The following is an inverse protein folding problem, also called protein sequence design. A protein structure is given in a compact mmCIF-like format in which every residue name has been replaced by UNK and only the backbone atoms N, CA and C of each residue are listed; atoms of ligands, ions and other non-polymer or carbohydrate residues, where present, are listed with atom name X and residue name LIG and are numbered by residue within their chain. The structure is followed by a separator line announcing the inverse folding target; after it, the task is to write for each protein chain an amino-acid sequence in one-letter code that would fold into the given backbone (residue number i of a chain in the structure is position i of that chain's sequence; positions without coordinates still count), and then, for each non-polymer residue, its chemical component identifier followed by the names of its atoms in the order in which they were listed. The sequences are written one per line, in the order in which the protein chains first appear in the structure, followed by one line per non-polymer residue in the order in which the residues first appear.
data_IF_237497300311
#
_entry.id   IF_237497300311
#
_cell.length_a   1.000
_cell.length_b   1.000
_cell.length_c   1.000
_cell.angle_alpha   90.00
_cell.angle_beta   90.00
_cell.angle_gamma   90.00
#
_symmetry.space_group_name_H-M   'P 1'
#
loop_
_entity.id
_entity.type
_entity.pdbx_description
1 polymer ?
#
# COMPACT_ATOMS: atom_id res chain seq x y z
N UNK A 1 11.23 10.22 8.06
CA UNK A 1 12.67 9.35 6.42
C UNK A 1 11.06 8.08 6.52
N UNK A 2 10.90 7.20 6.99
CA UNK A 2 10.07 6.00 7.25
C UNK A 2 8.72 6.51 6.50
N UNK A 3 7.71 7.67 6.86
CA UNK A 3 5.91 7.64 7.05
C UNK A 3 5.54 7.62 5.42
N UNK A 4 6.45 8.00 4.71
CA UNK A 4 6.65 9.09 3.00
C UNK A 4 6.57 7.35 2.27
N UNK A 5 7.48 6.47 2.44
CA UNK A 5 7.29 5.48 1.41
C UNK A 5 6.09 4.40 2.20
N UNK A 6 5.89 4.46 3.09
CA UNK A 6 4.79 3.38 3.63
C UNK A 6 3.49 4.26 3.22
N UNK A 7 3.57 5.24 3.23
CA UNK A 7 1.92 5.64 2.49
C UNK A 7 2.29 5.91 0.81
N UNK A 8 3.54 5.94 -0.11
CA UNK A 8 3.59 5.51 -1.60
C UNK A 8 3.61 4.14 -1.61
N UNK A 9 3.40 3.38 -0.42
CA UNK A 9 3.79 1.83 -0.66
C UNK A 9 2.27 1.46 -0.86
N UNK A 10 1.73 2.10 0.21
CA UNK A 10 0.18 1.62 0.74
C UNK A 10 -0.80 2.30 -0.62
N UNK A 11 -0.73 3.19 -1.14
CA UNK A 11 -1.39 4.20 -2.20
C UNK A 11 -1.01 3.56 -3.36
N UNK A 12 0.45 2.70 -3.70
CA UNK A 12 0.43 1.54 -5.06
C UNK A 12 -0.16 0.58 -4.82
N UNK A 13 -0.68 0.10 -3.66
CA UNK A 13 -1.15 -1.29 -3.77
C UNK A 13 -2.46 -0.95 -3.94
N UNK A 14 -3.02 0.12 -3.51
CA UNK A 14 -4.67 -0.01 -3.14
C UNK A 14 -4.99 0.72 -4.39
N UNK A 15 -4.27 1.10 -5.51
CA UNK A 15 -4.54 1.51 -7.02
C UNK A 15 -4.19 0.49 -8.02
N UNK A 16 -3.23 -0.16 -7.89
CA UNK A 16 -3.22 -0.84 -8.70
C UNK A 16 -3.71 -2.76 -8.41
N UNK A 17 -3.60 -3.36 -7.03
CA UNK A 17 -4.30 -4.02 -6.80
C UNK A 17 -5.09 -4.30 -5.87
N UNK A 18 -5.75 -3.06 -5.33
CA UNK A 18 -7.18 -3.17 -4.53
C UNK A 18 -6.75 -3.48 -2.80
N UNK A 19 -8.15 -3.18 -2.21
CA UNK A 19 -7.82 -3.46 -1.17
C UNK A 19 -7.58 -4.94 -0.69
N UNK A 20 -7.89 -6.57 -1.23
CA UNK A 20 -7.65 -7.54 -0.95
C UNK A 20 -5.99 -7.99 -0.87
N UNK A 21 -5.71 -7.23 -1.59
CA UNK A 21 -4.23 -7.54 -1.83
C UNK A 21 -3.19 -6.84 -0.79
N UNK A 22 -3.62 -5.26 -0.61
CA UNK A 22 -3.52 -4.74 0.61
C UNK A 22 -3.59 -5.26 2.08
N UNK A 23 -4.49 -6.31 2.35
CA UNK A 23 -4.80 -6.56 3.13
C UNK A 23 -4.36 -7.96 3.98
N UNK A 24 -3.42 -8.90 2.83
CA UNK A 24 -2.53 -9.74 2.58
C UNK A 24 -1.24 -9.48 2.71
N UNK A 25 -1.00 -7.98 2.38
CA UNK A 25 0.13 -7.20 2.29
C UNK A 25 0.42 -6.69 3.93
N UNK A 26 -0.05 -5.74 4.53
CA UNK A 26 -0.38 -5.62 5.78
C UNK A 26 0.19 -6.95 7.15
#
# INVERSE_FOLDING_TARGET
MYGFVNYALELLVLKNFGLNIWEQIK
#
